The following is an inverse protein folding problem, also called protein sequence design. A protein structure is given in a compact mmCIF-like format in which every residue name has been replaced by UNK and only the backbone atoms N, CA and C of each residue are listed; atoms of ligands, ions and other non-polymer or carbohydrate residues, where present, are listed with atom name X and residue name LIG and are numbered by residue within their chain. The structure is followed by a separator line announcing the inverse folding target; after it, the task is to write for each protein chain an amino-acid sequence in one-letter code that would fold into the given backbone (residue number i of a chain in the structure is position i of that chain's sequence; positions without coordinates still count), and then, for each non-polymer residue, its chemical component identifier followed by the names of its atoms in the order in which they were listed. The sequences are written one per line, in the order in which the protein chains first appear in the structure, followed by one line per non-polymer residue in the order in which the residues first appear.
data_IF_921630649371
#
_entry.id   IF_921630649371
#
_cell.length_a   1.000
_cell.length_b   1.000
_cell.length_c   1.000
_cell.angle_alpha   90.00
_cell.angle_beta   90.00
_cell.angle_gamma   90.00
#
_symmetry.space_group_name_H-M   'P 1'
#
loop_
_entity.id
_entity.type
_entity.pdbx_description
1 polymer ?
#
# COMPACT_ATOMS: atom_id res chain seq x y z
N UNK A 1 -7.25 -14.03 8.01
CA UNK A 1 -6.78 -12.96 9.40
C UNK A 1 -5.73 -12.10 9.45
N UNK A 2 -6.20 -10.55 9.76
CA UNK A 2 -5.40 -9.74 9.54
C UNK A 2 -4.71 -9.22 10.66
N UNK A 3 -3.29 -9.18 10.32
CA UNK A 3 -2.46 -8.76 11.69
C UNK A 3 -2.69 -7.03 12.50
N UNK A 4 -3.20 -6.48 11.54
CA UNK A 4 -4.22 -5.39 12.09
C UNK A 4 -4.98 -5.39 13.09
N UNK A 5 -5.85 -6.47 13.16
CA UNK A 5 -7.24 -7.14 13.27
C UNK A 5 -6.66 -7.54 15.01
N UNK A 6 -5.57 -7.87 15.29
CA UNK A 6 -5.04 -8.90 16.15
C UNK A 6 -3.51 -8.00 17.10
N UNK A 7 -3.50 -7.08 16.50
CA UNK A 7 -2.32 -6.28 17.07
C UNK A 7 -2.77 -4.72 17.70
N UNK A 8 -3.51 -4.09 16.27
CA UNK A 8 -3.66 -2.84 16.48
C UNK A 8 -3.14 -1.75 16.14
N UNK A 9 -2.14 -2.37 16.23
CA UNK A 9 -0.60 -1.46 15.55
C UNK A 9 -0.31 -1.95 14.45
N UNK A 10 0.15 -0.76 12.93
CA UNK A 10 0.76 -1.07 12.13
C UNK A 10 2.29 -2.23 12.12
N UNK A 11 1.91 -3.30 11.77
CA UNK A 11 3.21 -4.39 11.71
C UNK A 11 3.93 -3.28 11.12
N UNK A 12 5.47 -3.83 12.11
CA UNK A 12 6.55 -3.14 11.67
C UNK A 12 7.07 -4.24 10.07
N UNK A 13 8.02 -3.37 9.16
CA UNK A 13 8.62 -4.18 7.98
C UNK A 13 9.21 -5.69 8.11
N UNK A 14 9.94 -6.12 9.58
CA UNK A 14 10.22 -7.03 10.57
C UNK A 14 9.49 -7.42 10.58
N UNK A 15 8.33 -7.30 11.56
CA UNK A 15 6.78 -8.50 11.77
C UNK A 15 6.33 -8.88 10.58
N UNK A 16 6.02 -8.04 10.40
CA UNK A 16 5.29 -8.34 8.73
C UNK A 16 6.02 -9.40 7.91
N UNK A 17 7.51 -9.22 7.61
CA UNK A 17 8.38 -10.54 7.64
C UNK A 17 8.08 -11.96 8.13
N UNK A 18 8.64 -11.60 9.19
CA UNK A 18 7.94 -12.71 10.24
C UNK A 18 7.07 -13.28 10.08
N UNK A 19 6.11 -12.33 9.30
CA UNK A 19 4.57 -13.37 10.04
C UNK A 19 4.27 -13.81 8.83
N UNK A 20 4.40 -12.93 7.78
CA UNK A 20 4.45 -13.82 6.31
C UNK A 20 4.89 -15.10 6.35
N UNK A 21 6.71 -14.99 6.73
CA UNK A 21 7.13 -16.41 6.60
C UNK A 21 6.46 -17.21 7.41
N UNK A 22 5.88 -17.13 8.42
CA UNK A 22 5.38 -18.17 9.21
C UNK A 22 3.69 -18.82 8.71
N UNK A 23 3.70 -17.62 8.12
CA UNK A 23 2.51 -18.34 7.04
C UNK A 23 2.87 -18.68 5.80
N UNK A 24 3.89 -19.28 5.13
CA UNK A 24 4.38 -19.38 3.73
C UNK A 24 4.65 -18.76 2.53
N UNK A 25 4.19 -17.68 2.88
CA UNK A 25 4.77 -16.48 2.15
C UNK A 25 6.11 -16.01 1.82
N UNK A 26 6.93 -17.12 1.42
CA UNK A 26 8.35 -16.90 1.38
C UNK A 26 8.62 -16.12 -0.04
N UNK A 27 9.61 -15.65 -0.39
CA UNK A 27 9.87 -14.80 -1.31
C UNK A 27 10.95 -15.68 -2.28
N UNK A 28 11.78 -15.13 -3.52
CA UNK A 28 12.29 -15.72 -4.33
C UNK A 28 13.22 -16.65 -4.09
N UNK A 29 13.38 -17.75 -4.11
CA UNK A 29 14.12 -19.30 -3.55
C UNK A 29 14.05 -19.31 -2.04
N UNK A 30 12.88 -19.46 -1.31
CA UNK A 30 12.59 -19.91 -0.46
C UNK A 30 13.03 -19.10 0.93
N UNK A 31 13.42 -17.72 0.74
CA UNK A 31 13.95 -16.74 1.97
C UNK A 31 12.74 -15.87 2.36
N UNK A 32 12.59 -15.76 3.87
CA UNK A 32 11.69 -14.79 4.09
C UNK A 32 11.59 -13.08 3.37
N UNK A 33 10.50 -12.84 3.18
CA UNK A 33 10.45 -11.66 2.10
C UNK A 33 11.12 -10.45 3.14
N UNK A 34 12.21 -9.82 2.13
CA UNK A 34 13.08 -9.02 2.49
C UNK A 34 12.40 -7.32 3.18
N UNK A 35 12.71 -7.21 4.67
CA UNK A 35 12.24 -5.89 4.87
C UNK A 35 11.87 -4.85 4.38
N UNK A 36 13.38 -4.54 3.47
CA UNK A 36 13.78 -3.35 2.52
C UNK A 36 12.23 -3.32 1.68
N UNK A 37 11.99 -4.39 0.56
CA UNK A 37 10.85 -4.89 -0.21
C UNK A 37 10.07 -4.94 0.31
N UNK A 38 9.32 -4.91 1.57
CA UNK A 38 7.86 -5.34 2.56
C UNK A 38 7.94 -3.18 2.51
N UNK A 39 8.97 -2.80 3.11
CA UNK A 39 8.66 -1.09 3.38
C UNK A 39 8.37 -0.27 1.82
N UNK A 40 8.92 -1.21 0.97
CA UNK A 40 8.52 -0.23 -0.44
C UNK A 40 7.05 -0.67 -0.47
N UNK A 41 6.53 -1.83 -0.58
CA UNK A 41 5.00 -2.08 -0.63
C UNK A 41 4.35 -2.03 0.05
N UNK A 42 4.55 -1.51 1.65
CA UNK A 42 3.65 -1.46 2.34
C UNK A 42 3.40 0.42 2.45
N UNK A 43 4.75 1.21 1.75
CA UNK A 43 4.88 2.42 1.87
C UNK A 43 3.68 2.55 0.43
N UNK A 44 3.72 1.83 -0.82
CA UNK A 44 3.01 2.27 -1.84
C UNK A 44 1.32 1.55 -1.39
N UNK A 45 1.07 0.53 -0.18
CA UNK A 45 0.09 0.15 -0.08
C UNK A 45 -0.49 1.07 0.81
N UNK A 46 0.09 1.76 2.01
CA UNK A 46 -0.52 2.85 2.48
C UNK A 46 -1.00 4.45 1.57
N UNK A 47 0.55 4.62 0.70
CA UNK A 47 -0.10 6.05 -0.27
C UNK A 47 -1.36 5.28 -1.31
N UNK A 48 -1.84 3.99 -1.74
CA UNK A 48 -2.77 3.64 -2.54
C UNK A 48 -3.46 3.65 -1.57
N UNK A 49 -3.96 3.00 -0.16
CA UNK A 49 -4.66 3.43 0.31
C UNK A 49 -5.83 4.37 0.81
N UNK A 50 -4.78 6.01 1.44
CA UNK A 50 -5.04 6.96 1.69
C UNK A 50 -6.06 7.76 -0.03
N UNK A 51 -4.86 7.40 -1.08
CA UNK A 51 -5.55 7.71 -2.13
C UNK A 51 -6.94 7.24 -2.77
N UNK A 52 -6.84 6.13 -2.65
CA UNK A 52 -8.64 5.21 -2.59
C UNK A 52 -9.43 6.30 -1.33
N UNK A 53 -9.79 6.50 -0.22
CA UNK A 53 -10.20 6.90 0.77
C UNK A 53 -10.84 8.02 0.17
N UNK A 54 -9.69 8.85 -0.27
CA UNK A 54 -10.07 10.40 -0.68
C UNK A 54 -10.68 10.10 -2.34
N UNK A 55 -10.19 9.37 -3.18
CA UNK A 55 -10.56 8.86 -4.58
C UNK A 55 -12.26 8.91 -4.36
N UNK A 56 -12.86 9.78 -5.11
CA UNK A 56 -14.23 9.69 -4.79
C UNK A 56 -14.32 9.62 -7.02
N UNK A 57 -15.48 8.75 -6.97
CA UNK A 57 -15.69 8.36 -8.78
C UNK A 57 -15.72 10.25 -9.94
N UNK A 58 -15.90 11.14 -8.63
CA UNK A 58 -16.10 12.32 -9.70
C UNK A 58 -15.05 13.52 -9.21
N UNK A 59 -13.63 13.15 -8.51
CA UNK A 59 -12.62 13.91 -8.02
C UNK A 59 -11.39 13.18 -8.11
N UNK A 60 -10.52 12.95 -8.44
CA UNK A 60 -8.94 12.41 -7.62
C UNK A 60 -8.68 13.58 -7.14
N UNK A 61 -7.79 12.97 -5.82
CA UNK A 61 -7.36 13.56 -4.74
C UNK A 61 -6.00 14.12 -5.04
N UNK A 62 -5.97 16.07 -4.80
CA UNK A 62 -4.81 16.37 -4.76
C UNK A 62 -3.75 15.46 -4.36
N UNK A 63 -2.78 15.19 -5.33
CA UNK A 63 -1.22 15.24 -5.22
C UNK A 63 -0.43 15.93 -3.79
N UNK A 64 -0.86 17.24 -3.48
CA UNK A 64 -0.17 17.66 -2.28
C UNK A 64 -1.14 17.25 -0.81
N UNK A 65 -2.62 17.13 -1.20
CA UNK A 65 -3.42 16.59 -0.05
C UNK A 65 -2.78 15.32 0.27
N UNK A 66 -2.47 14.28 -0.74
CA UNK A 66 -1.97 12.70 -0.03
C UNK A 66 -0.51 12.93 0.46
N UNK A 67 0.18 13.84 -0.04
CA UNK A 67 1.52 14.30 0.39
C UNK A 67 1.45 14.63 1.98
N UNK A 68 0.68 15.85 2.08
CA UNK A 68 0.41 16.10 3.52
C UNK A 68 0.08 15.25 4.62
N UNK A 69 -0.75 13.88 3.67
CA UNK A 69 -2.09 13.35 4.93
C UNK A 69 -0.63 12.23 5.14
N UNK A 70 0.06 12.36 4.24
CA UNK A 70 1.34 10.84 4.05
C UNK A 70 2.10 11.25 5.66
N UNK A 71 2.44 12.74 5.55
CA UNK A 71 3.39 13.44 6.26
C UNK A 71 2.74 13.29 7.63
N UNK A 72 1.35 13.85 8.16
CA UNK A 72 0.50 13.47 8.81
C UNK A 72 0.10 12.02 9.47
N UNK A 73 0.44 10.54 8.36
CA UNK A 73 0.14 10.16 9.59
C UNK A 73 1.86 9.02 9.11
N UNK A 74 3.02 9.84 9.34
CA UNK A 74 4.15 9.47 9.82
C UNK A 74 4.37 8.43 9.00
N UNK A 75 3.84 8.47 7.36
CA UNK A 75 4.13 7.58 5.89
C UNK A 75 5.29 7.84 5.34
N UNK A 76 6.62 7.92 5.91
CA UNK A 76 7.98 8.18 5.31
C UNK A 76 8.90 7.00 4.46
N UNK A 77 9.39 7.62 2.73
CA UNK A 77 9.73 6.67 2.27
C UNK A 77 11.20 6.06 2.25
N UNK A 78 11.97 5.37 1.54
CA UNK A 78 13.21 4.87 2.03
C UNK A 78 13.90 5.85 2.60
N UNK A 79 14.60 5.47 3.74
CA UNK A 79 14.78 6.47 4.71
C UNK A 79 15.02 7.63 5.09
N UNK A 80 13.25 7.23 5.16
CA UNK A 80 12.75 8.72 6.25
C UNK A 80 12.57 9.41 5.29
N UNK A 81 12.47 9.46 3.85
CA UNK A 81 12.08 10.84 2.76
C UNK A 81 11.05 10.94 2.83
N UNK A 82 10.49 12.10 2.87
CA UNK A 82 8.71 12.80 3.04
C UNK A 82 8.53 12.30 1.30
N UNK A 83 7.27 11.64 1.60
CA UNK A 83 6.97 11.51 0.15
C UNK A 83 6.14 13.00 -0.44
N UNK A 84 6.54 12.78 -1.59
CA UNK A 84 6.80 14.15 -2.38
C UNK A 84 5.58 14.44 -3.00
N UNK A 85 4.50 15.29 -3.82
CA UNK A 85 3.30 15.32 -4.77
C UNK A 85 3.68 14.55 -6.20
N UNK A 86 5.11 14.73 -6.47
CA UNK A 86 5.57 14.44 -7.63
C UNK A 86 5.66 12.96 -7.45
N UNK A 87 6.32 12.50 -6.15
CA UNK A 87 5.63 11.17 -6.46
C UNK A 87 4.56 10.38 -6.64
N UNK A 88 3.48 11.16 -5.34
CA UNK A 88 2.25 10.50 -5.95
C UNK A 88 1.48 10.51 -7.07
N UNK A 89 1.64 12.20 -7.83
CA UNK A 89 1.52 12.17 -9.61
C UNK A 89 1.92 11.15 -10.49
N UNK A 90 3.26 10.64 -10.00
CA UNK A 90 3.64 9.41 -10.97
C UNK A 90 2.98 8.41 -10.88
N UNK A 91 2.35 8.17 -9.52
CA UNK A 91 2.33 6.78 -9.53
C UNK A 91 0.68 6.97 -9.70
N UNK A 92 0.20 8.19 -9.78
CA UNK A 92 -1.50 8.22 -10.05
C UNK A 92 -1.97 7.47 -10.84
N UNK A 93 -1.47 7.38 -12.10
CA UNK A 93 -2.18 7.28 -13.13
C UNK A 93 -1.78 5.25 -13.35
N UNK A 94 -0.71 4.70 -12.17
CA UNK A 94 -0.79 3.51 -11.97
C UNK A 94 -2.09 2.65 -10.83
N UNK A 95 -2.39 3.79 -9.60
CA UNK A 95 -3.29 3.38 -9.07
C UNK A 95 -4.83 3.67 -9.57
N UNK A 96 -5.18 4.52 -10.41
CA UNK A 96 -6.19 4.29 -11.36
C UNK A 96 -6.27 3.22 -12.22
N UNK A 97 -5.51 3.08 -12.64
CA UNK A 97 -5.34 1.19 -13.24
C UNK A 97 -5.99 0.52 -12.45
N UNK A 98 -5.07 0.22 -11.32
CA UNK A 98 -4.93 -0.78 -10.16
C UNK A 98 -6.93 -0.66 -9.96
N UNK A 99 -7.57 0.49 -9.83
CA UNK A 99 -8.33 0.26 -8.90
C UNK A 99 -9.63 0.05 -9.89
N UNK A 100 -9.14 0.67 -10.99
CA UNK A 100 -10.43 -0.07 -12.12
C UNK A 100 -10.38 -1.18 -12.72
N UNK A 101 -8.81 -1.84 -12.60
CA UNK A 101 -8.55 -3.45 -12.95
C UNK A 101 -9.75 -3.99 -11.54
N UNK A 102 -9.39 -3.40 -10.53
CA UNK A 102 -10.19 -4.21 -9.27
C UNK A 102 -11.47 -3.74 -8.98
N UNK A 103 -12.15 -2.66 -9.58
CA UNK A 103 -13.48 -2.39 -9.43
C UNK A 103 -13.97 -3.80 -10.51
N UNK A 104 -13.33 -3.47 -11.77
CA UNK A 104 -13.99 -4.25 -12.93
C UNK A 104 -13.60 -6.26 -12.59
N UNK A 105 -12.75 -6.14 -11.82
CA UNK A 105 -12.60 -7.89 -11.58
C UNK A 105 -13.93 -7.90 -10.17
N UNK A 106 -13.65 -6.74 -9.66
CA UNK A 106 -15.09 -7.40 -8.39
C UNK A 106 -16.22 -7.23 -9.18
N UNK A 107 -16.61 -6.39 -10.45
CA UNK A 107 -18.10 -6.82 -10.94
C UNK A 107 -17.91 -7.98 -11.44
N UNK A 108 -16.65 -8.71 -12.03
CA UNK A 108 -17.02 -10.36 -12.58
C UNK A 108 -17.28 -11.15 -11.16
N UNK A 109 -18.31 -11.54 -10.94
CA UNK A 109 -18.42 -12.51 -10.17
C UNK A 109 -17.93 -13.70 -10.85
N UNK A 110 -16.63 -14.73 -10.18
CA UNK A 110 -16.17 -15.66 -10.35
C UNK A 110 -17.48 -16.94 -10.51
N UNK A 111 -17.96 -17.05 -11.70
CA UNK A 111 -19.23 -17.84 -11.47
C UNK A 111 -18.60 -19.17 -12.25
N UNK A 112 -18.65 -20.33 -11.19
CA UNK A 112 -18.93 -21.50 -10.87
C UNK A 112 -17.69 -22.21 -12.18
#
# INVERSE_FOLDING_TARGET
MNYQSQHGTEPTPEQLSTHLAQKGFLGQGGKPLSPSNLRRHLLNWRIYNLWTTHHTPNEAPSAADIAHQCATHHITGQYNRPITPTYITQHTHEFQRRQHTLTHHNHHPQQP
#
